data_IF_540655097426
#
_entry.id   IF_540655097426
#
_cell.length_a   1.000
_cell.length_b   1.000
_cell.length_c   1.000
_cell.angle_alpha   90.00
_cell.angle_beta   90.00
_cell.angle_gamma   90.00
#
_symmetry.space_group_name_H-M   'P 1'
#
loop_
_entity.id
_entity.type
_entity.pdbx_description
1 polymer ?
#
# COMPACT_ATOMS: atom_id res chain seq x y z
N UNK A 1 -21.68 6.84 42.86
CA UNK A 1 -21.62 6.38 44.15
C UNK A 1 -23.03 5.53 44.49
N UNK A 2 -22.75 3.72 44.56
CA UNK A 2 -23.49 2.67 45.32
C UNK A 2 -24.66 2.31 44.18
N UNK A 3 -24.95 1.23 44.57
CA UNK A 3 -24.08 -0.21 45.07
C UNK A 3 -23.66 -1.83 44.15
N UNK A 4 -23.07 -1.93 44.26
CA UNK A 4 -22.54 -3.44 44.49
C UNK A 4 -23.59 -4.01 44.72
N UNK A 5 -23.52 -5.62 43.86
CA UNK A 5 -24.75 -6.66 44.33
C UNK A 5 -23.67 -7.94 44.17
N UNK A 6 -22.77 -8.49 44.85
CA UNK A 6 -22.66 -10.17 44.77
C UNK A 6 -23.75 -10.76 44.90
N UNK A 7 -23.97 -11.73 44.08
CA UNK A 7 -24.41 -13.54 44.40
C UNK A 7 -23.87 -14.50 44.14
N UNK A 8 -23.03 -15.48 45.00
CA UNK A 8 -22.51 -16.41 44.89
C UNK A 8 -23.45 -17.82 45.05
N UNK A 9 -23.38 -18.04 44.05
CA UNK A 9 -24.60 -19.70 44.36
C UNK A 9 -23.41 -21.04 43.22
N UNK A 10 -23.00 -21.77 44.14
CA UNK A 10 -22.14 -23.28 43.26
C UNK A 10 -23.10 -23.99 43.33
N UNK A 11 -23.18 -24.96 42.47
CA UNK A 11 -23.46 -26.46 42.64
C UNK A 11 -23.09 -26.92 41.55
N UNK A 12 -22.36 -28.04 41.49
CA UNK A 12 -21.77 -29.23 41.29
C UNK A 12 -22.44 -30.27 40.14
N UNK A 13 -21.40 -30.47 39.02
CA UNK A 13 -20.60 -32.21 38.35
C UNK A 13 -21.72 -32.71 37.64
N UNK A 14 -21.83 -32.82 36.73
CA UNK A 14 -21.90 -34.51 35.73
C UNK A 14 -20.84 -34.51 34.91
N UNK A 15 -20.06 -35.73 35.29
CA UNK A 15 -19.21 -36.17 34.34
C UNK A 15 -19.64 -37.60 33.40
N UNK A 16 -19.67 -37.68 32.14
CA UNK A 16 -19.50 -39.14 31.52
C UNK A 16 -18.59 -39.21 30.50
N UNK A 17 -18.11 -40.49 30.57
CA UNK A 17 -17.01 -40.43 30.11
C UNK A 17 -17.09 -41.90 29.03
N UNK A 18 -15.98 -42.19 28.02
CA UNK A 18 -16.17 -43.05 26.79
C UNK A 18 -16.45 -42.34 25.55
N UNK A 19 -15.52 -42.53 24.24
CA UNK A 19 -15.22 -43.96 24.05
C UNK A 19 -14.08 -44.42 22.59
N UNK A 20 -12.89 -45.32 23.59
CA UNK A 20 -11.65 -45.15 22.86
C UNK A 20 -11.62 -45.73 21.38
N UNK A 21 -11.12 -45.43 20.04
CA UNK A 21 -10.89 -46.08 18.78
C UNK A 21 -9.37 -45.81 18.17
N UNK A 22 -8.70 -46.90 18.91
CA UNK A 22 -7.66 -47.27 18.05
C UNK A 22 -7.77 -48.19 16.68
N UNK A 23 -7.41 -47.70 15.88
CA UNK A 23 -6.71 -47.90 14.29
C UNK A 23 -5.56 -47.28 13.96
N UNK A 24 -4.44 -48.33 13.88
CA UNK A 24 -3.13 -47.80 13.39
C UNK A 24 -3.28 -48.85 12.14
N UNK A 25 -1.86 -48.44 10.92
CA UNK A 25 -2.06 -48.51 9.98
C UNK A 25 -1.20 -47.93 9.08
N UNK A 26 0.17 -47.27 9.22
CA UNK A 26 1.13 -47.05 8.29
C UNK A 26 1.13 -45.85 7.30
N UNK A 27 2.05 -44.87 7.16
CA UNK A 27 2.46 -43.79 6.07
C UNK A 27 3.16 -44.64 5.88
N UNK A 28 3.88 -43.95 4.48
CA UNK A 28 5.10 -42.43 4.39
C UNK A 28 5.00 -41.79 3.08
N UNK A 29 5.47 -40.81 3.79
CA UNK A 29 6.15 -39.74 3.01
C UNK A 29 6.05 -38.83 2.12
N UNK A 30 5.74 -37.69 2.07
CA UNK A 30 7.18 -36.84 1.85
C UNK A 30 6.38 -35.46 2.26
N UNK A 31 7.21 -34.90 2.99
CA UNK A 31 7.75 -33.29 3.09
C UNK A 31 6.69 -32.61 2.10
N UNK A 32 6.03 -31.07 2.77
CA UNK A 32 6.81 -29.94 2.47
C UNK A 32 6.23 -29.03 3.23
N UNK A 33 6.43 -29.18 4.36
CA UNK A 33 6.33 -27.45 5.18
C UNK A 33 6.53 -26.38 4.44
N UNK A 34 6.12 -25.83 3.65
CA UNK A 34 6.17 -24.59 2.72
C UNK A 34 7.31 -23.21 4.29
N UNK A 35 8.35 -23.59 4.44
CA UNK A 35 9.00 -22.65 4.89
C UNK A 35 8.95 -21.40 3.91
N UNK A 36 8.99 -19.99 4.23
CA UNK A 36 8.65 -18.96 3.17
C UNK A 36 9.56 -19.02 2.12
N UNK A 37 9.20 -19.14 0.91
CA UNK A 37 9.66 -18.88 -0.32
C UNK A 37 10.74 -18.04 -0.45
N UNK A 38 11.91 -18.35 -0.58
CA UNK A 38 12.91 -17.35 -0.48
C UNK A 38 12.49 -16.15 -1.28
N UNK A 39 12.55 -15.14 -0.65
CA UNK A 39 12.30 -13.82 -1.55
C UNK A 39 13.57 -13.62 -2.30
N UNK A 40 13.81 -13.89 -3.56
CA UNK A 40 14.60 -13.75 -4.53
C UNK A 40 13.77 -12.21 -5.10
N UNK A 41 15.21 -11.27 -4.67
CA UNK A 41 14.04 -9.46 -5.60
C UNK A 41 14.54 -10.20 -7.67
N UNK A 42 12.80 -10.36 -7.75
CA UNK A 42 12.61 -9.68 -8.86
C UNK A 42 12.93 -8.50 -9.01
N UNK A 43 13.56 -8.12 -10.43
CA UNK A 43 13.53 -6.51 -10.50
C UNK A 43 12.25 -5.82 -10.93
N UNK A 44 11.18 -7.10 -11.08
CA UNK A 44 10.08 -6.36 -11.48
C UNK A 44 9.28 -5.84 -10.14
N UNK A 45 8.46 -4.77 -10.20
CA UNK A 45 7.24 -4.66 -9.27
C UNK A 45 6.81 -5.41 -8.65
N UNK A 46 6.37 -5.77 -7.35
CA UNK A 46 4.94 -6.68 -7.04
C UNK A 46 3.56 -6.27 -7.40
N UNK A 47 2.70 -7.11 -7.80
CA UNK A 47 1.47 -6.61 -8.03
C UNK A 47 0.73 -5.65 -6.89
N UNK A 48 0.80 -6.16 -5.76
CA UNK A 48 0.60 -5.33 -4.19
C UNK A 48 1.04 -4.03 -4.84
N UNK A 49 2.52 -4.22 -4.61
CA UNK A 49 3.00 -2.39 -4.73
C UNK A 49 2.53 -1.87 -5.80
N UNK A 50 2.22 -2.33 -7.13
CA UNK A 50 0.85 -1.87 -8.08
C UNK A 50 -0.19 -1.48 -7.69
N UNK A 51 -0.67 -2.22 -7.21
CA UNK A 51 -2.21 -2.10 -6.71
C UNK A 51 -2.74 -0.88 -5.86
N UNK A 52 -1.94 -1.06 -5.18
CA UNK A 52 -1.65 -0.17 -4.10
C UNK A 52 -0.86 1.50 -4.26
N UNK A 53 -0.28 1.34 -4.76
CA UNK A 53 0.45 2.61 -6.31
C UNK A 53 -0.80 3.18 -6.99
N UNK A 54 -1.59 2.33 -7.44
CA UNK A 54 -2.86 3.05 -8.42
C UNK A 54 -4.18 2.86 -7.29
N UNK A 55 -4.15 2.79 -6.27
CA UNK A 55 -5.19 2.64 -5.42
C UNK A 55 -4.83 4.37 -4.66
N UNK A 56 -3.56 4.67 -4.17
CA UNK A 56 -3.24 5.87 -3.51
C UNK A 56 -3.25 6.96 -4.96
N UNK A 57 -3.22 6.42 -6.10
CA UNK A 57 -2.95 7.92 -7.48
C UNK A 57 -4.41 8.26 -7.11
N UNK A 58 -4.95 6.95 -7.82
CA UNK A 58 -6.57 7.58 -8.04
C UNK A 58 -7.27 8.23 -6.83
N UNK A 59 -7.24 8.02 -5.74
CA UNK A 59 -7.68 8.51 -4.21
C UNK A 59 -7.41 10.02 -4.07
N UNK A 60 -5.78 10.61 -4.25
CA UNK A 60 -5.17 11.60 -4.11
C UNK A 60 -5.05 12.21 -4.98
N UNK A 61 -3.88 11.49 -6.01
CA UNK A 61 -3.04 12.04 -6.44
C UNK A 61 -4.06 13.12 -8.39
N UNK A 62 -5.17 11.93 -8.56
CA UNK A 62 -5.95 12.32 -10.15
C UNK A 62 -6.76 13.39 -9.34
N UNK A 63 -6.63 13.85 -8.22
CA UNK A 63 -8.11 15.30 -8.23
C UNK A 63 -6.58 16.32 -8.83
N UNK A 64 -5.93 16.36 -8.73
CA UNK A 64 -4.87 17.40 -9.61
C UNK A 64 -4.26 17.25 -10.73
N UNK A 65 -3.40 15.99 -10.27
CA UNK A 65 -3.27 15.67 -11.89
C UNK A 65 -3.61 15.04 -13.04
N UNK A 66 -4.65 14.41 -12.58
CA UNK A 66 -5.84 14.40 -13.78
C UNK A 66 -5.57 12.62 -14.43
N UNK A 67 -6.67 11.87 -14.61
CA UNK A 67 -6.97 10.80 -14.56
C UNK A 67 -5.83 10.36 -15.91
N UNK A 68 -5.04 11.03 -16.89
CA UNK A 68 -4.57 11.28 -17.84
C UNK A 68 -3.08 11.74 -17.42
N UNK A 69 -3.01 12.02 -16.51
CA UNK A 69 -1.93 13.26 -16.27
C UNK A 69 -1.30 14.31 -16.56
N UNK A 70 -2.15 14.85 -16.95
CA UNK A 70 -2.08 15.81 -17.98
C UNK A 70 -2.37 17.15 -17.14
N UNK A 71 -2.36 16.84 -15.85
CA UNK A 71 -2.15 18.26 -14.53
C UNK A 71 -3.76 18.91 -14.96
N UNK A 72 -4.50 18.27 -15.57
CA UNK A 72 -5.97 18.63 -15.80
C UNK A 72 -7.42 18.60 -14.54
N UNK A 73 -6.71 17.82 -13.71
CA UNK A 73 -7.81 17.44 -12.62
C UNK A 73 -8.63 18.70 -11.90
N UNK A 74 -9.78 17.82 -11.58
CA UNK A 74 -10.45 19.16 -10.96
C UNK A 74 -10.18 20.06 -9.90
N UNK A 75 -9.51 19.65 -9.09
CA UNK A 75 -8.88 20.70 -8.36
C UNK A 75 -7.64 21.06 -8.83
N UNK A 76 -6.97 21.16 -10.26
CA UNK A 76 -6.04 22.24 -11.06
C UNK A 76 -6.46 23.17 -11.63
N UNK A 77 -7.71 23.41 -11.45
CA UNK A 77 -8.23 24.39 -12.02
C UNK A 77 -8.47 25.80 -11.21
N UNK A 78 -7.72 25.30 -9.61
CA UNK A 78 -7.49 26.43 -8.95
C UNK A 78 -6.34 26.69 -8.73
N UNK A 79 -5.29 26.15 -9.10
CA UNK A 79 -3.87 25.89 -9.03
C UNK A 79 -2.93 26.89 -10.02
N UNK A 80 -1.90 27.97 -9.52
CA UNK A 80 -1.08 28.92 -10.73
C UNK A 80 0.16 28.28 -9.72
N UNK A 81 1.13 28.03 -10.83
CA UNK A 81 1.12 27.69 -11.93
C UNK A 81 0.25 25.59 -11.77
N UNK A 82 -0.31 25.55 -12.87
CA UNK A 82 -0.86 23.99 -12.69
C UNK A 82 -0.40 23.27 -12.63
N UNK A 83 -0.56 21.74 -12.08
CA UNK A 83 -0.03 20.51 -12.10
C UNK A 83 1.46 20.20 -12.88
N UNK A 84 2.41 20.14 -12.92
CA UNK A 84 2.80 19.56 -14.06
C UNK A 84 2.05 18.63 -15.03
N UNK A 85 2.27 18.28 -16.32
CA UNK A 85 2.19 17.43 -17.40
C UNK A 85 2.73 16.17 -17.30
N UNK A 86 2.75 14.77 -17.28
CA UNK A 86 3.44 14.07 -17.00
C UNK A 86 3.49 13.38 -18.24
N UNK A 87 2.67 13.65 -19.70
CA UNK A 87 2.89 13.46 -21.02
C UNK A 87 4.27 14.65 -21.42
N UNK A 88 4.39 15.28 -21.02
CA UNK A 88 5.53 15.81 -21.78
C UNK A 88 6.77 15.14 -21.36
N UNK A 89 6.84 14.64 -22.64
CA UNK A 89 7.97 13.81 -22.59
C UNK A 89 9.40 14.48 -22.10
N UNK A 90 9.95 15.84 -22.64
CA UNK A 90 11.16 16.64 -22.36
C UNK A 90 11.19 16.94 -20.77
N UNK A 91 9.59 17.04 -20.12
CA UNK A 91 10.13 17.06 -18.72
C UNK A 91 10.38 16.20 -18.04
N UNK A 92 10.11 14.48 -18.55
CA UNK A 92 10.00 13.35 -18.20
C UNK A 92 11.67 12.92 -18.23
N UNK A 93 12.16 13.28 -19.20
CA UNK A 93 13.68 13.34 -19.63
C UNK A 93 14.53 13.95 -18.60
N UNK A 94 13.84 15.18 -18.48
CA UNK A 94 14.81 16.19 -17.20
C UNK A 94 14.90 15.47 -15.99
N UNK A 95 13.86 14.60 -15.61
CA UNK A 95 14.06 14.26 -13.75
C UNK A 95 14.39 12.78 -13.74
N UNK A 96 14.92 12.59 -12.34
CA UNK A 96 15.52 11.32 -12.61
C UNK A 96 14.42 10.30 -11.76
N UNK A 97 13.94 9.59 -11.29
CA UNK A 97 13.31 8.87 -10.54
C UNK A 97 13.23 8.67 -9.07
N UNK A 98 14.47 8.97 -8.62
CA UNK A 98 14.35 9.76 -7.49
C UNK A 98 14.17 10.95 -7.06
N UNK A 99 14.29 11.66 -7.92
CA UNK A 99 13.25 13.15 -7.60
C UNK A 99 12.09 12.94 -7.80
N UNK A 100 11.60 11.90 -8.59
CA UNK A 100 9.83 11.51 -8.53
C UNK A 100 9.86 10.89 -7.43
N UNK A 101 10.44 9.86 -6.58
CA UNK A 101 10.30 9.28 -5.47
C UNK A 101 10.13 10.60 -4.65
N UNK A 102 11.02 11.43 -4.16
CA UNK A 102 11.34 12.28 -2.84
C UNK A 102 9.90 13.23 -3.02
N UNK A 103 9.51 13.57 -4.69
CA UNK A 103 8.76 14.28 -4.42
C UNK A 103 7.51 14.07 -4.14
N UNK A 104 7.16 12.59 -4.54
CA UNK A 104 5.84 11.66 -4.03
C UNK A 104 6.00 11.47 -2.54
N UNK A 105 7.13 11.61 -1.91
CA UNK A 105 7.22 11.23 -0.25
C UNK A 105 7.16 12.46 0.67
N UNK A 106 8.13 13.81 -0.11
CA UNK A 106 8.04 14.91 0.63
C UNK A 106 6.93 15.64 0.42
N UNK A 107 5.92 15.77 -0.74
CA UNK A 107 5.41 17.08 -1.47
C UNK A 107 5.96 17.68 -2.02
N UNK A 108 5.17 18.92 -2.15
CA UNK A 108 5.55 20.10 -3.22
C UNK A 108 6.04 21.11 -2.48
N UNK A 109 5.64 21.42 -1.10
CA UNK A 109 6.87 22.53 -0.12
C UNK A 109 7.96 22.10 -0.11
N UNK A 110 8.29 20.97 -0.05
CA UNK A 110 9.76 20.80 0.24
C UNK A 110 10.65 20.20 -0.52
N UNK A 111 9.80 20.05 -1.81
CA UNK A 111 11.00 20.01 -3.28
C UNK A 111 10.79 21.40 -3.98
N UNK A 112 10.32 23.05 -3.44
CA UNK A 112 10.52 24.16 -4.18
C UNK A 112 9.35 24.02 -5.25
N UNK A 113 8.30 22.99 -5.06
CA UNK A 113 6.88 23.45 -5.94
C UNK A 113 5.61 23.81 -5.03
N UNK A 114 4.34 23.35 -5.58
CA UNK A 114 3.27 23.87 -5.29
C UNK A 114 3.33 23.51 -3.75
N UNK A 115 2.73 24.42 -2.56
CA UNK A 115 2.63 23.89 -0.99
C UNK A 115 1.59 23.01 -0.77
N UNK A 116 0.52 23.01 -2.31
CA UNK A 116 -0.38 22.52 -1.88
C UNK A 116 -0.65 20.78 -2.55
N UNK A 117 0.89 20.48 -2.80
CA UNK A 117 1.07 18.95 -3.08
C UNK A 117 1.39 18.56 -1.94
N UNK A 118 0.61 17.94 -1.44
CA UNK A 118 0.73 16.96 0.43
C UNK A 118 1.82 16.16 0.03
N UNK A 119 2.70 15.67 1.28
CA UNK A 119 3.55 14.54 1.58
C UNK A 119 2.76 13.91 1.61
N UNK A 120 3.62 12.42 1.21
CA UNK A 120 2.54 10.86 1.95
C UNK A 120 3.76 10.19 2.76
N UNK A 121 3.99 10.79 4.15
CA UNK A 121 4.50 10.23 5.18
C UNK A 121 4.30 8.40 5.47
N UNK A 122 3.17 7.79 5.07
CA UNK A 122 2.62 6.92 5.30
C UNK A 122 3.53 5.81 4.58
N UNK A 123 4.08 6.48 3.21
CA UNK A 123 5.18 5.58 2.27
C UNK A 123 6.36 5.59 2.44
N UNK A 124 7.14 6.03 3.67
CA UNK A 124 8.49 6.41 4.37
C UNK A 124 8.57 4.45 4.35
N UNK A 125 7.72 3.21 5.05
CA UNK A 125 7.79 2.41 4.73
C UNK A 125 7.78 1.62 3.93
N UNK A 126 7.37 2.06 2.95
CA UNK A 126 7.22 1.28 1.73
C UNK A 126 7.63 1.35 0.25
N UNK A 127 9.11 1.06 0.20
CA UNK A 127 9.50 1.76 -0.75
C UNK A 127 9.21 1.09 -2.36
N UNK A 128 8.81 -0.06 -2.47
CA UNK A 128 7.81 -0.76 -3.32
C UNK A 128 6.54 -0.25 -4.06
N UNK A 129 5.95 0.86 -2.96
CA UNK A 129 5.08 1.52 -3.64
C UNK A 129 5.19 2.79 -4.18
N UNK A 130 6.56 2.85 -3.42
CA UNK A 130 6.91 4.80 -4.01
C UNK A 130 6.94 4.13 -5.68
N UNK A 131 8.45 2.97 -5.98
CA UNK A 131 8.71 2.82 -6.88
C UNK A 131 7.76 2.04 -7.90
N UNK A 132 6.72 1.82 -7.58
CA UNK A 132 5.33 2.01 -8.19
C UNK A 132 4.41 3.03 -8.55
N UNK A 133 4.40 4.19 -7.52
CA UNK A 133 3.92 5.37 -7.98
C UNK A 133 4.72 6.26 -9.28
N UNK A 134 6.31 5.99 -8.88
CA UNK A 134 7.36 6.50 -10.07
C UNK A 134 6.80 6.07 -11.32
N UNK A 135 6.77 4.71 -11.11
CA UNK A 135 6.42 3.86 -12.92
C UNK A 135 5.01 4.00 -13.33
N UNK A 136 4.12 4.61 -12.54
CA UNK A 136 2.47 5.05 -12.72
C UNK A 136 2.92 6.46 -13.46
N UNK A 137 3.53 7.26 -13.01
CA UNK A 137 3.91 8.36 -13.42
C UNK A 137 4.57 8.21 -14.54
N UNK A 138 6.04 7.88 -15.08
CA UNK A 138 6.48 7.72 -16.04
C UNK A 138 5.34 6.96 -17.15
N UNK A 139 4.59 6.14 -16.93
CA UNK A 139 3.70 5.62 -17.83
C UNK A 139 3.14 6.82 -18.61
N UNK A 140 2.40 7.84 -18.14
CA UNK A 140 1.50 8.73 -18.85
C UNK A 140 2.50 9.64 -20.37
N UNK A 141 4.02 9.52 -20.06
CA UNK A 141 4.78 9.87 -21.25
C UNK A 141 4.41 8.89 -22.26
N UNK A 142 4.02 9.64 -23.70
CA UNK A 142 3.87 9.49 -25.05
C UNK A 142 4.55 9.79 -26.33
#
# INVERSE_FOLDING_TARGET
MKPTTTILSALTLLASAGLMSCGGGEEPVANAETAPAAEQPSSALSADAIAAADAKFNSLCVVCHGKTGLGDGAGAAALNPKPQSYADSAWQASVTDEYLAEVILKGGAAMGKSPTMPPNPDLQSKPEVIKALVAKVRSFAK
#
